data_IF_991790713861
#
_entry.id   IF_991790713861
#
_cell.length_a   1.000
_cell.length_b   1.000
_cell.length_c   1.000
_cell.angle_alpha   90.00
_cell.angle_beta   90.00
_cell.angle_gamma   90.00
#
_symmetry.space_group_name_H-M   'P 1'
#
loop_
_entity.id
_entity.type
_entity.pdbx_description
1 polymer ?
#
# COMPACT_ATOMS: atom_id res chain seq x y z
N UNK A 1 23.50 9.72 7.14
CA UNK A 1 23.22 10.08 5.90
C UNK A 1 23.13 9.63 4.81
N UNK A 2 24.25 9.29 4.41
CA UNK A 2 24.32 8.03 3.05
C UNK A 2 23.31 6.85 3.38
N UNK A 3 23.48 5.82 4.34
CA UNK A 3 22.91 4.82 4.55
C UNK A 3 21.25 5.23 4.34
N UNK A 4 20.80 6.28 4.73
CA UNK A 4 19.33 6.52 4.81
C UNK A 4 18.51 6.76 3.43
N UNK A 5 19.52 7.30 2.42
CA UNK A 5 19.61 7.69 1.04
C UNK A 5 19.36 6.40 0.34
N UNK A 6 20.43 5.25 0.73
CA UNK A 6 20.60 4.25 -0.07
C UNK A 6 19.04 3.47 0.00
N UNK A 7 19.04 3.09 1.56
CA UNK A 7 17.45 2.58 1.80
C UNK A 7 16.45 2.78 1.55
N UNK A 8 16.27 4.20 1.09
CA UNK A 8 14.95 4.90 1.03
C UNK A 8 14.96 4.97 -0.86
N UNK A 9 15.95 4.67 -1.90
CA UNK A 9 16.07 4.34 -2.71
C UNK A 9 15.62 2.96 -3.70
N UNK A 10 16.17 1.90 -2.24
CA UNK A 10 15.86 0.62 -2.11
C UNK A 10 14.45 0.13 -1.84
N UNK A 11 13.91 0.78 -0.91
CA UNK A 11 12.94 0.86 -0.53
C UNK A 11 11.64 1.33 -2.49
N UNK A 12 12.09 2.33 -2.63
CA UNK A 12 10.85 2.70 -3.89
C UNK A 12 11.31 1.92 -4.91
N UNK A 13 12.65 1.25 -5.32
CA UNK A 13 12.52 0.36 -6.07
C UNK A 13 11.26 -1.37 -5.79
N UNK A 14 11.27 -1.43 -4.89
CA UNK A 14 10.94 -2.72 -4.41
C UNK A 14 9.63 -2.26 -3.99
N UNK A 15 8.82 -0.70 -4.29
CA UNK A 15 7.59 -0.50 -4.65
C UNK A 15 7.05 -0.60 -5.64
N UNK A 16 7.97 0.41 -6.66
CA UNK A 16 7.88 0.21 -8.38
C UNK A 16 7.73 -0.71 -9.07
N UNK A 17 8.74 -2.50 -8.12
CA UNK A 17 8.50 -3.31 -9.09
C UNK A 17 7.50 -4.14 -8.37
N UNK A 18 6.39 -4.13 -7.06
CA UNK A 18 5.52 -4.39 -6.94
C UNK A 18 4.07 -3.95 -7.48
N UNK A 19 4.02 -2.27 -7.73
CA UNK A 19 3.41 -1.77 -8.77
C UNK A 19 3.20 -2.38 -10.67
N UNK A 20 4.33 -2.68 -10.97
CA UNK A 20 4.44 -3.40 -12.20
C UNK A 20 3.80 -4.86 -12.20
N UNK A 21 4.18 -5.58 -10.88
CA UNK A 21 3.59 -6.90 -10.86
C UNK A 21 2.16 -6.73 -10.54
N UNK A 22 1.82 -5.85 -10.23
CA UNK A 22 0.54 -5.84 -9.77
C UNK A 22 -0.25 -5.16 -11.62
N UNK A 23 0.00 -4.87 -12.30
CA UNK A 23 -0.59 -3.64 -13.09
C UNK A 23 -0.07 -5.04 -14.40
N UNK A 24 0.57 -5.54 -14.29
CA UNK A 24 0.50 -6.83 -15.75
C UNK A 24 -0.17 -8.03 -15.38
N UNK A 25 -0.17 -8.36 -14.17
CA UNK A 25 -1.51 -9.15 -13.88
C UNK A 25 -2.58 -9.11 -13.83
N UNK A 26 -3.05 -7.94 -14.42
CA UNK A 26 -4.36 -7.12 -14.41
C UNK A 26 -5.30 -7.90 -13.02
N UNK A 27 -4.73 -7.66 -11.87
CA UNK A 27 -5.18 -8.07 -11.11
C UNK A 27 -5.95 -7.48 -10.28
N UNK A 28 -7.19 -6.97 -10.32
CA UNK A 28 -8.63 -6.11 -9.82
C UNK A 28 -8.91 -6.39 -8.33
N UNK A 29 -7.77 -5.46 -7.89
CA UNK A 29 -8.08 -5.42 -6.21
C UNK A 29 -8.86 -4.93 -5.61
N UNK A 30 -10.46 -6.15 -5.17
CA UNK A 30 -11.11 -5.83 -4.74
C UNK A 30 -11.32 -6.13 -3.14
N UNK A 31 -10.59 -5.04 -2.21
CA UNK A 31 -10.37 -5.78 -0.49
C UNK A 31 -12.30 -6.35 -0.36
N UNK A 32 -12.18 -7.43 0.26
CA UNK A 32 -13.42 -7.60 0.78
C UNK A 32 -14.12 -6.57 2.39
N UNK A 33 -12.96 -5.82 3.04
CA UNK A 33 -13.15 -5.18 3.88
C UNK A 33 -13.95 -3.78 3.43
N UNK A 34 -13.60 -3.74 2.07
CA UNK A 34 -13.88 -2.25 1.74
C UNK A 34 -15.45 -2.29 1.48
N UNK A 35 -16.14 -1.13 1.98
CA UNK A 35 -17.34 -1.09 1.89
C UNK A 35 -17.55 -0.25 0.65
N UNK A 36 -18.62 -0.48 0.16
CA UNK A 36 -18.98 0.12 -1.32
C UNK A 36 -20.78 0.07 -1.16
N UNK A 37 -21.48 1.23 -0.76
CA UNK A 37 -22.90 1.06 -0.75
C UNK A 37 -23.43 2.36 -2.38
N UNK A 38 -24.10 1.43 -2.87
CA UNK A 38 -24.44 2.26 -4.76
C UNK A 38 -25.98 2.16 -3.92
N UNK A 39 -26.55 3.38 -4.23
CA UNK A 39 -27.85 3.54 -4.18
C UNK A 39 -28.59 4.49 -5.75
N UNK A 40 -28.83 4.11 -6.52
CA UNK A 40 -29.19 5.24 -7.61
C UNK A 40 -28.14 5.91 -8.40
N UNK A 41 -28.10 7.21 -7.94
CA UNK A 41 -27.25 7.88 -8.25
C UNK A 41 -26.34 8.14 -7.24
N UNK A 42 -26.14 7.81 -6.17
CA UNK A 42 -25.52 7.61 -4.90
C UNK A 42 -24.91 6.79 -4.91
N UNK A 43 -23.22 7.12 -4.48
CA UNK A 43 -22.15 6.21 -4.14
C UNK A 43 -21.32 6.25 -3.11
N UNK A 44 -21.38 5.83 -2.51
CA UNK A 44 -20.30 6.02 -1.06
C UNK A 44 -19.39 4.64 -0.60
N UNK A 45 -18.04 4.69 -0.98
CA UNK A 45 -16.86 3.87 -0.85
C UNK A 45 -16.53 4.22 0.22
N UNK A 46 -16.07 3.49 1.28
CA UNK A 46 -15.03 3.41 2.23
C UNK A 46 -14.45 2.16 2.51
N UNK A 47 -12.83 2.69 2.37
CA UNK A 47 -11.83 1.86 1.84
C UNK A 47 -10.97 1.42 3.31
N UNK A 48 -12.33 0.94 4.37
CA UNK A 48 -11.45 0.28 5.22
C UNK A 48 -10.58 -0.86 5.45
N UNK A 49 -10.55 -1.62 4.22
CA UNK A 49 -9.67 -2.59 5.03
C UNK A 49 -8.45 -2.15 4.13
N UNK A 50 -8.20 -1.42 2.58
CA UNK A 50 -7.28 -0.97 2.38
C UNK A 50 -6.79 0.24 3.16
N UNK A 51 -7.25 1.19 3.62
CA UNK A 51 -6.67 2.03 4.61
C UNK A 51 -5.85 1.10 5.89
N UNK A 52 -6.42 -0.05 6.15
CA UNK A 52 -5.60 -1.09 6.96
C UNK A 52 -4.84 -1.70 6.68
N UNK A 53 -5.06 -2.27 5.52
CA UNK A 53 -3.22 -2.68 4.88
C UNK A 53 -2.22 -1.82 4.72
N UNK A 54 -3.25 -0.86 3.94
CA UNK A 54 -1.57 0.38 4.19
C UNK A 54 -1.46 0.74 5.70
N UNK A 55 -1.84 0.69 6.75
CA UNK A 55 -1.34 1.15 7.72
C UNK A 55 -0.11 -0.08 8.10
N UNK A 56 -0.95 -1.52 7.95
CA UNK A 56 -0.09 -2.36 8.86
C UNK A 56 1.52 -1.88 7.84
N UNK A 57 1.42 -2.02 6.38
CA UNK A 57 2.41 -1.90 5.79
C UNK A 57 3.28 -1.02 5.90
N UNK A 58 3.00 0.47 6.58
CA UNK A 58 3.66 1.44 6.83
C UNK A 58 4.62 0.94 8.37
N UNK A 59 3.62 0.67 9.15
CA UNK A 59 4.20 0.26 10.28
C UNK A 59 5.36 -0.78 10.41
N UNK A 60 5.16 -1.69 9.10
CA UNK A 60 6.38 -2.77 8.98
C UNK A 60 7.61 -2.07 8.17
N UNK A 61 7.39 -0.88 7.56
CA UNK A 61 8.34 0.03 7.16
C UNK A 61 9.16 0.72 8.42
N UNK A 62 7.93 1.29 9.10
CA UNK A 62 8.51 2.14 10.09
C UNK A 62 9.71 1.48 11.05
N UNK A 63 8.93 0.19 11.39
CA UNK A 63 9.54 -0.83 12.59
C UNK A 63 11.14 -0.95 11.75
N UNK A 64 11.25 -1.24 10.17
CA UNK A 64 12.40 -1.80 9.99
C UNK A 64 13.45 -0.27 9.76
N UNK A 65 12.93 0.53 9.52
CA UNK A 65 13.70 1.63 9.17
C UNK A 65 13.83 2.54 10.83
N UNK A 66 13.49 2.23 11.92
CA UNK A 66 13.53 2.28 13.17
C UNK A 66 14.78 1.06 13.97
N UNK A 67 14.90 0.21 13.46
CA UNK A 67 15.58 -1.26 13.57
C UNK A 67 16.56 -0.80 13.18
N UNK A 68 16.65 -0.22 11.79
CA UNK A 68 17.92 -0.34 10.92
C UNK A 68 19.05 1.20 11.11
N UNK A 69 18.45 2.28 11.53
CA UNK A 69 18.67 3.59 12.25
C UNK A 69 18.72 3.51 13.55
#
# INVERSE_FOLDING_TARGET
MAKQIIFIGFLLIFIGVIFLIIEKSGFNYNNPLDFKFEKGNTKVFLPIGSSILISIILSIVFYLIKKIF
#
